data_IF_051468026823
#
_entry.id   IF_051468026823
#
_cell.length_a   1.000
_cell.length_b   1.000
_cell.length_c   1.000
_cell.angle_alpha   90.00
_cell.angle_beta   90.00
_cell.angle_gamma   90.00
#
_symmetry.space_group_name_H-M   'P 1'
#
loop_
_entity.id
_entity.type
_entity.pdbx_description
1 polymer ?
#
# COMPACT_ATOMS: atom_id res chain seq x y z
N UNK A 1 5.37 -13.73 -0.83
CA UNK A 1 5.87 -12.69 -1.30
C UNK A 1 6.25 -12.27 -0.22
N UNK A 2 6.68 -10.93 -0.50
CA UNK A 2 7.19 -9.87 0.40
C UNK A 2 6.79 -8.64 -0.31
N UNK A 3 5.74 -7.59 0.25
CA UNK A 3 5.20 -6.30 -0.46
C UNK A 3 5.71 -5.14 0.65
N UNK A 4 6.43 -4.40 0.31
CA UNK A 4 6.59 -2.57 1.58
C UNK A 4 6.03 -1.80 0.60
N UNK A 5 5.44 -0.88 1.35
CA UNK A 5 5.22 0.36 1.23
C UNK A 5 5.19 1.47 2.54
N UNK A 6 5.63 2.90 2.17
CA UNK A 6 5.53 4.02 2.96
C UNK A 6 4.24 4.26 3.12
N UNK A 7 3.93 4.63 4.38
CA UNK A 7 2.56 5.42 4.97
C UNK A 7 2.13 6.86 3.94
N UNK A 8 3.29 7.26 3.72
CA UNK A 8 3.74 8.59 2.88
C UNK A 8 3.41 8.35 1.38
N UNK A 9 3.37 7.14 0.81
CA UNK A 9 3.30 7.08 -0.23
C UNK A 9 1.45 7.17 -0.67
N UNK A 10 1.21 7.40 0.23
CA UNK A 10 -0.84 7.09 0.54
C UNK A 10 -1.13 8.71 0.44
N UNK A 11 -0.51 9.43 1.18
CA UNK A 11 -0.79 11.03 1.30
C UNK A 11 -0.15 11.72 -0.37
N UNK A 12 -0.10 11.12 -1.08
CA UNK A 12 0.16 12.13 -2.44
C UNK A 12 -0.66 13.03 -2.29
N UNK A 13 0.07 14.34 -3.48
CA UNK A 13 -0.44 15.75 -3.33
C UNK A 13 -2.26 15.59 -4.67
N UNK A 14 -2.53 14.20 -4.65
CA UNK A 14 -3.90 14.07 -5.78
C UNK A 14 -4.63 12.97 -5.20
N UNK A 15 -5.67 13.72 -4.97
CA UNK A 15 -6.84 12.60 -4.14
C UNK A 15 -6.91 11.74 -5.04
N UNK A 16 -7.26 10.57 -4.30
CA UNK A 16 -7.22 9.27 -5.35
C UNK A 16 -6.42 8.02 -6.11
N UNK A 17 -5.32 8.61 -6.27
CA UNK A 17 -4.20 8.09 -6.26
C UNK A 17 -3.61 6.62 -5.66
N UNK A 18 -3.35 7.48 -4.04
CA UNK A 18 -3.15 6.63 -3.53
C UNK A 18 -3.79 5.58 -3.09
N UNK A 19 -4.92 5.50 -3.32
CA UNK A 19 -6.18 4.64 -2.77
C UNK A 19 -6.10 3.82 -3.90
N UNK A 20 -5.98 3.78 -5.11
CA UNK A 20 -6.12 2.93 -6.25
C UNK A 20 -4.70 2.14 -6.28
N UNK A 21 -3.48 2.69 -5.76
CA UNK A 21 -2.33 1.83 -5.25
C UNK A 21 -2.68 0.45 -4.01
N UNK A 22 -3.27 1.16 -2.90
CA UNK A 22 -3.46 0.34 -1.88
C UNK A 22 -4.13 -0.51 -2.62
N UNK A 23 -5.20 -0.42 -3.50
CA UNK A 23 -6.03 -1.75 -4.18
C UNK A 23 -5.18 -2.42 -4.82
N UNK A 24 -4.37 -2.36 -5.67
CA UNK A 24 -3.60 -2.69 -6.47
C UNK A 24 -2.69 -3.59 -5.77
N UNK A 25 -2.19 -3.38 -4.94
CA UNK A 25 -1.17 -4.33 -4.06
C UNK A 25 -1.66 -4.90 -3.00
N UNK A 26 -3.15 -4.84 -2.81
CA UNK A 26 -3.51 -5.72 -1.89
C UNK A 26 -4.09 -6.97 -2.85
N UNK A 27 -4.43 -6.98 -3.88
CA UNK A 27 -4.86 -7.88 -5.30
C UNK A 27 -3.74 -8.73 -5.27
N UNK A 28 -2.79 -8.00 -5.84
CA UNK A 28 -1.47 -8.82 -6.43
C UNK A 28 -1.19 -9.57 -4.88
N UNK A 29 -0.87 -9.07 -3.54
CA UNK A 29 -0.57 -10.14 -3.01
C UNK A 29 -1.78 -11.30 -2.62
N UNK A 30 -2.87 -10.62 -2.74
CA UNK A 30 -4.22 -11.72 -2.58
C UNK A 30 -3.75 -13.07 -3.95
N UNK A 31 -3.40 -12.73 -5.00
CA UNK A 31 -3.15 -13.48 -6.39
C UNK A 31 -2.08 -14.51 -6.13
N UNK A 32 -0.49 -13.81 -5.28
CA UNK A 32 0.50 -14.77 -4.75
C UNK A 32 0.21 -15.04 -3.12
N UNK A 33 -0.69 -15.88 -3.22
CA UNK A 33 -1.05 -16.01 -1.29
C UNK A 33 -0.26 -17.80 -1.17
N UNK A 34 1.02 -17.67 0.22
CA UNK A 34 0.73 -16.29 1.05
C UNK A 34 2.02 -15.46 0.56
N UNK A 35 1.40 -14.43 1.33
CA UNK A 35 2.34 -12.87 1.33
C UNK A 35 1.66 -12.32 2.39
N UNK A 36 3.13 -11.51 2.07
CA UNK A 36 3.17 -10.70 3.72
C UNK A 36 3.31 -9.02 2.87
N UNK A 37 2.16 -7.87 3.07
CA UNK A 37 2.49 -6.61 3.27
C UNK A 37 3.27 -6.09 4.26
N UNK A 38 3.83 -5.21 3.77
CA UNK A 38 4.71 -4.16 5.22
C UNK A 38 4.57 -2.69 5.22
N UNK A 39 3.83 -2.27 5.75
CA UNK A 39 3.62 -0.72 6.19
C UNK A 39 4.34 -0.10 6.87
N UNK A 40 5.44 0.83 6.13
CA UNK A 40 6.35 1.91 7.47
C UNK A 40 5.32 3.14 7.50
N UNK A 41 6.00 4.31 8.06
CA UNK A 41 5.60 5.16 8.37
C UNK A 41 4.11 5.37 8.44
N UNK A 42 3.11 4.64 9.06
CA UNK A 42 1.48 4.45 8.93
C UNK A 42 1.32 5.72 9.83
N UNK A 43 2.05 6.68 9.90
CA UNK A 43 1.66 8.02 11.28
C UNK A 43 1.79 8.71 10.05
N UNK A 44 2.42 8.77 8.91
CA UNK A 44 2.39 9.53 7.90
C UNK A 44 0.70 10.19 7.57
N UNK A 45 0.23 8.97 7.48
CA UNK A 45 -1.37 8.81 7.20
C UNK A 45 -2.52 9.55 7.60
N UNK A 46 -2.39 10.27 8.76
CA UNK A 46 -2.55 10.98 10.08
C UNK A 46 -3.32 12.77 9.73
#
# INVERSE_FOLDING_TARGET
PFFSISGSDFVEMFVGVGASRVRDLFEQAKANSPAIIFVDEIDAVG
#
